data_IF_532110972015
#
_entry.id   IF_532110972015
#
_cell.length_a   1.000
_cell.length_b   1.000
_cell.length_c   1.000
_cell.angle_alpha   90.00
_cell.angle_beta   90.00
_cell.angle_gamma   90.00
#
_symmetry.space_group_name_H-M   'P 1'
#
loop_
_entity.id
_entity.type
_entity.pdbx_description
1 polymer ?
#
# COMPACT_ATOMS: atom_id res chain seq x y z
N UNK A 1 9.04 25.57 -19.88
CA UNK A 1 9.42 25.94 -18.28
C UNK A 1 8.46 26.97 -17.68
N UNK A 2 8.17 26.30 -16.92
CA UNK A 2 6.75 26.38 -15.98
C UNK A 2 7.18 25.86 -14.74
N UNK A 3 7.86 27.14 -13.62
CA UNK A 3 7.67 26.55 -12.35
C UNK A 3 6.58 27.04 -11.62
N UNK A 4 6.63 25.56 -11.19
CA UNK A 4 5.56 25.84 -9.95
C UNK A 4 6.45 25.78 -8.61
N UNK A 5 6.28 27.07 -8.13
CA UNK A 5 6.82 26.98 -6.71
C UNK A 5 5.50 26.55 -5.54
N UNK A 6 5.44 25.29 -5.13
CA UNK A 6 4.83 25.29 -3.83
C UNK A 6 5.26 25.90 -2.66
N UNK A 7 4.99 26.77 -2.63
CA UNK A 7 4.50 27.21 -1.65
C UNK A 7 4.36 26.36 -0.21
N UNK A 8 5.28 26.78 0.80
CA UNK A 8 5.02 25.73 2.04
C UNK A 8 3.59 26.48 3.16
N UNK A 9 2.98 25.59 2.94
CA UNK A 9 1.71 25.64 3.44
C UNK A 9 2.23 25.74 5.10
N UNK A 10 1.95 26.25 6.14
CA UNK A 10 2.61 26.17 7.82
C UNK A 10 1.22 25.53 8.23
N UNK A 11 1.75 24.77 8.90
CA UNK A 11 0.75 23.38 9.82
C UNK A 11 0.36 24.70 10.90
N UNK A 12 -0.33 25.36 10.43
CA UNK A 12 -1.82 26.08 11.25
C UNK A 12 -2.38 24.56 11.73
N UNK A 13 -2.07 24.17 13.06
CA UNK A 13 -2.87 23.19 13.87
C UNK A 13 -4.23 23.71 13.48
N UNK A 14 -5.39 22.88 13.48
CA UNK A 14 -7.21 23.52 12.99
C UNK A 14 -7.36 23.39 14.91
N UNK A 15 -7.26 23.90 15.90
CA UNK A 15 -7.96 23.70 16.76
C UNK A 15 -9.28 23.77 16.60
N UNK A 16 -9.70 22.73 16.67
CA UNK A 16 -11.54 22.31 17.21
C UNK A 16 -11.65 22.07 18.39
N UNK A 17 -12.13 23.30 18.91
CA UNK A 17 -12.71 23.40 20.62
C UNK A 17 -13.50 22.11 20.64
N UNK A 18 -12.86 21.09 21.74
CA UNK A 18 -13.24 19.92 22.11
C UNK A 18 -13.49 20.76 23.68
N UNK A 19 -14.69 20.50 23.63
CA UNK A 19 -15.63 21.07 25.26
C UNK A 19 -15.50 19.68 26.38
N UNK A 20 -14.23 19.66 27.08
CA UNK A 20 -14.31 18.80 27.91
C UNK A 20 -14.87 18.15 28.69
N UNK A 21 -15.51 16.95 28.20
CA UNK A 21 -16.80 16.54 28.27
C UNK A 21 -16.44 15.82 30.54
N UNK A 22 -15.24 16.26 30.86
CA UNK A 22 -15.05 15.90 32.25
C UNK A 22 -13.82 16.19 32.75
N UNK A 23 -13.83 17.20 33.56
CA UNK A 23 -12.62 17.41 34.20
C UNK A 23 -11.23 16.63 34.98
N UNK A 24 -11.19 15.75 34.51
CA UNK A 24 -10.05 15.05 34.73
C UNK A 24 -9.65 13.85 33.93
N UNK A 25 -10.52 14.21 32.85
CA UNK A 25 -10.37 13.69 31.09
C UNK A 25 -8.53 14.38 30.32
N UNK A 26 -8.06 13.51 30.75
CA UNK A 26 -6.58 14.12 30.18
C UNK A 26 -7.02 14.54 28.23
N UNK A 27 -6.80 15.40 27.69
CA UNK A 27 -6.82 15.51 26.37
C UNK A 27 -5.22 14.54 25.50
N UNK A 28 -6.40 13.14 25.62
CA UNK A 28 -5.31 11.95 24.60
C UNK A 28 -5.20 12.39 23.43
N UNK A 29 -4.29 12.71 22.64
CA UNK A 29 -3.56 13.05 21.44
C UNK A 29 -4.15 12.28 20.43
N UNK A 30 -5.24 12.78 20.01
CA UNK A 30 -6.12 12.24 18.57
C UNK A 30 -5.17 11.60 17.86
N UNK A 31 -4.71 10.45 17.56
CA UNK A 31 -4.27 9.80 16.30
C UNK A 31 -4.64 10.21 15.14
N UNK A 32 -3.90 11.43 14.19
CA UNK A 32 -4.36 12.16 13.38
C UNK A 32 -3.77 10.90 12.44
N UNK A 33 -5.23 10.17 11.35
CA UNK A 33 -4.41 9.36 10.34
C UNK A 33 -4.16 9.64 9.29
N UNK A 34 -3.20 10.94 9.35
CA UNK A 34 -2.96 12.12 8.00
C UNK A 34 -1.98 11.99 7.17
N UNK A 35 -0.92 10.40 7.46
CA UNK A 35 -0.23 9.64 6.78
C UNK A 35 -0.39 8.35 6.64
N UNK A 36 -0.68 7.33 7.38
CA UNK A 36 -1.08 6.23 7.62
C UNK A 36 -2.40 5.72 8.02
N UNK A 37 -2.78 4.58 7.49
CA UNK A 37 -4.47 4.43 7.66
C UNK A 37 -4.21 2.77 8.44
N UNK A 38 -3.02 2.10 7.94
CA UNK A 38 -3.65 0.22 8.53
C UNK A 38 -3.31 0.03 10.02
N UNK A 39 -4.37 -0.35 10.15
CA UNK A 39 -5.05 -1.22 11.46
C UNK A 39 -4.94 -2.41 11.71
N UNK A 40 -4.41 -3.28 12.69
CA UNK A 40 -4.79 -4.64 12.86
C UNK A 40 -5.82 -4.76 12.61
N UNK A 41 -6.22 -6.17 11.71
CA UNK A 41 -6.84 -6.99 12.24
C UNK A 41 -7.72 -7.98 13.11
N UNK A 42 -8.85 -8.25 13.74
CA UNK A 42 -9.18 -9.01 14.59
C UNK A 42 -8.99 -10.06 13.77
N UNK A 43 -8.83 -11.29 15.00
CA UNK A 43 -8.53 -12.79 14.64
C UNK A 43 -9.86 -12.86 14.14
N UNK A 44 -9.82 -13.86 12.70
CA UNK A 44 -11.30 -14.94 12.60
C UNK A 44 -10.51 -16.12 12.39
N UNK A 45 -11.47 -17.23 12.46
CA UNK A 45 -11.15 -18.54 12.49
C UNK A 45 -11.13 -18.76 11.05
N UNK A 46 -12.04 -18.26 10.48
CA UNK A 46 -12.03 -18.48 9.29
C UNK A 46 -10.97 -18.31 8.04
N UNK A 47 -10.09 -17.84 8.38
CA UNK A 47 -8.60 -17.04 7.73
C UNK A 47 -7.88 -18.35 7.21
N UNK A 48 -7.68 -18.77 6.11
CA UNK A 48 -6.92 -19.85 5.16
C UNK A 48 -5.58 -19.41 5.94
N UNK A 49 -4.90 -20.51 5.91
CA UNK A 49 -3.51 -20.31 6.04
C UNK A 49 -3.10 -21.26 4.94
N UNK A 50 -2.41 -20.46 4.59
CA UNK A 50 -1.83 -20.88 3.25
C UNK A 50 -0.16 -21.03 3.19
N UNK A 51 0.02 -22.81 2.91
CA UNK A 51 1.60 -23.39 3.30
C UNK A 51 2.45 -23.14 2.02
N UNK A 52 3.55 -22.32 2.10
CA UNK A 52 4.14 -22.49 1.08
C UNK A 52 5.12 -23.01 0.42
N UNK A 53 5.25 -24.60 -0.28
CA UNK A 53 6.07 -24.96 -0.58
C UNK A 53 7.71 -24.45 -1.00
N UNK A 54 8.78 -25.16 -0.58
CA UNK A 54 9.91 -24.62 -1.04
C UNK A 54 10.15 -25.19 -2.26
N UNK A 55 10.10 -23.87 -2.90
CA UNK A 55 10.18 -23.85 -5.10
C UNK A 55 11.83 -23.20 -5.27
N UNK A 56 12.27 -23.36 -5.86
CA UNK A 56 12.74 -22.53 -6.43
C UNK A 56 12.68 -21.09 -7.53
N UNK A 57 13.12 -20.07 -7.47
CA UNK A 57 13.12 -19.04 -8.02
C UNK A 57 13.14 -19.66 -9.64
N UNK A 58 11.62 -19.23 -10.50
CA UNK A 58 12.09 -19.32 -12.09
C UNK A 58 13.52 -19.30 -12.25
N UNK A 59 13.93 -19.85 -13.68
CA UNK A 59 15.44 -19.35 -14.25
C UNK A 59 15.79 -17.93 -15.13
N UNK A 60 14.02 -17.03 -15.14
CA UNK A 60 14.23 -16.14 -15.35
C UNK A 60 14.27 -14.62 -14.64
N UNK A 61 14.10 -15.33 -13.41
CA UNK A 61 14.24 -14.50 -12.32
C UNK A 61 15.75 -14.46 -11.88
N UNK A 62 16.56 -12.84 -12.09
CA UNK A 62 17.61 -12.55 -11.28
C UNK A 62 17.78 -13.13 -9.93
N UNK A 63 18.54 -13.75 -9.60
CA UNK A 63 19.28 -14.25 -8.46
C UNK A 63 20.05 -13.49 -7.80
N UNK A 64 20.57 -12.40 -7.02
CA UNK A 64 21.42 -12.08 -6.53
C UNK A 64 21.91 -13.08 -5.08
N UNK A 65 23.07 -13.75 -4.90
CA UNK A 65 23.61 -14.06 -3.49
C UNK A 65 24.42 -12.89 -2.57
N UNK A 66 23.82 -12.98 -1.51
CA UNK A 66 24.65 -11.72 -0.62
C UNK A 66 25.07 -12.45 0.75
N UNK A 67 26.12 -13.24 0.56
CA UNK A 67 26.54 -14.12 0.89
C UNK A 67 25.90 -15.46 1.36
N UNK A 68 24.91 -15.89 2.41
CA UNK A 68 24.21 -17.20 2.38
C UNK A 68 23.11 -16.83 1.83
N UNK A 69 22.42 -15.61 1.72
CA UNK A 69 21.03 -14.89 1.35
C UNK A 69 20.78 -15.04 0.05
N UNK A 70 19.86 -15.56 -0.68
CA UNK A 70 19.63 -15.45 -2.22
C UNK A 70 18.51 -14.55 -1.69
N UNK A 71 19.06 -13.28 -2.77
CA UNK A 71 17.51 -12.31 -3.13
C UNK A 71 17.07 -12.62 -4.63
N UNK A 72 15.79 -11.74 -4.12
CA UNK A 72 14.70 -12.14 -5.17
C UNK A 72 14.35 -10.42 -5.69
N UNK A 73 14.30 -9.92 -6.49
CA UNK A 73 14.10 -9.15 -7.39
C UNK A 73 12.85 -8.90 -8.53
N UNK A 74 11.97 -8.55 -7.94
CA UNK A 74 10.27 -8.62 -8.68
C UNK A 74 10.17 -7.44 -9.28
N UNK A 75 11.11 -6.13 -9.07
CA UNK A 75 10.26 -5.09 -9.84
C UNK A 75 10.41 -5.00 -11.32
N UNK A 76 11.83 -5.66 -11.77
CA UNK A 76 11.67 -6.22 -13.37
C UNK A 76 10.53 -6.63 -13.80
N UNK A 77 9.25 -7.20 -12.84
CA UNK A 77 8.12 -8.34 -13.43
C UNK A 77 7.00 -7.31 -13.21
N UNK A 78 7.08 -6.39 -12.81
CA UNK A 78 5.89 -5.80 -11.86
C UNK A 78 5.31 -4.78 -13.73
N UNK A 79 5.67 -4.79 -14.30
CA UNK A 79 4.96 -4.08 -15.95
C UNK A 79 5.63 -2.95 -16.02
N UNK A 80 5.93 -2.12 -15.68
CA UNK A 80 6.64 -1.02 -14.73
C UNK A 80 5.19 0.37 -14.35
N UNK A 81 4.50 -0.58 -13.51
CA UNK A 81 3.72 0.41 -12.46
C UNK A 81 4.17 1.17 -12.55
N UNK A 82 4.10 2.57 -12.53
CA UNK A 82 4.68 3.83 -11.02
C UNK A 82 4.37 3.89 -9.48
N UNK A 83 5.24 3.81 -8.84
CA UNK A 83 5.22 3.92 -7.23
C UNK A 83 4.06 5.19 -7.35
N UNK A 84 2.82 4.46 -6.89
CA UNK A 84 1.77 5.18 -5.99
C UNK A 84 1.84 5.94 -5.18
N UNK A 85 1.22 7.72 -5.14
CA UNK A 85 1.54 8.40 -4.34
C UNK A 85 -0.01 8.45 -3.24
N UNK A 86 -0.19 8.43 -2.15
CA UNK A 86 -1.29 8.18 -1.55
C UNK A 86 -1.36 9.87 -0.82
N UNK A 87 -0.69 10.78 -1.17
CA UNK A 87 -0.96 11.93 -0.52
C UNK A 87 -1.38 11.80 0.96
N UNK A 88 -2.01 13.05 1.14
CA UNK A 88 -2.37 13.00 3.00
C UNK A 88 -3.73 12.33 3.48
N UNK A 89 -3.79 11.25 2.48
CA UNK A 89 -5.13 10.20 2.89
C UNK A 89 -4.24 8.95 3.91
N UNK A 90 -4.89 8.48 4.67
CA UNK A 90 -4.56 7.28 5.32
C UNK A 90 -4.74 6.16 4.21
N UNK A 91 -4.25 6.12 2.90
CA UNK A 91 -4.93 4.87 2.16
C UNK A 91 -4.19 4.01 1.75
N UNK A 92 -3.05 3.64 2.22
CA UNK A 92 -1.69 3.26 2.50
C UNK A 92 -2.12 1.45 2.22
N UNK A 93 -3.36 0.42 3.06
CA UNK A 93 -3.39 -0.59 3.00
C UNK A 93 -4.51 -0.24 1.26
N UNK A 94 -5.19 0.31 0.78
CA UNK A 94 -5.56 0.36 -0.54
C UNK A 94 -4.32 0.51 -2.13
N UNK A 95 -3.32 1.71 -1.69
CA UNK A 95 -2.52 1.50 -2.18
C UNK A 95 -1.69 -0.07 -2.27
N UNK A 96 -1.46 -0.18 -1.58
CA UNK A 96 -0.90 -1.86 -1.15
C UNK A 96 -1.63 -3.09 -1.96
N UNK A 97 -2.51 -2.92 -1.70
CA UNK A 97 -4.06 -3.98 -2.18
C UNK A 97 -3.83 -3.68 -4.07
N UNK A 98 -3.96 -2.11 -4.36
CA UNK A 98 -3.86 -1.83 -5.72
C UNK A 98 -2.49 -2.40 -6.32
N UNK A 99 -1.52 -2.13 -5.77
CA UNK A 99 -0.34 -2.49 -6.08
C UNK A 99 0.18 -4.15 -6.59
N UNK A 100 -0.70 -4.37 -5.28
CA UNK A 100 -0.44 -6.23 -5.70
C UNK A 100 -1.74 -7.20 -6.56
N UNK A 101 -2.63 -6.13 -7.07
CA UNK A 101 -3.83 -6.44 -7.66
C UNK A 101 -3.21 -6.18 -9.07
N UNK A 102 -2.85 -5.07 -9.68
CA UNK A 102 -1.96 -4.38 -10.43
C UNK A 102 -0.90 -5.44 -10.99
N UNK A 103 0.20 -5.50 -10.17
CA UNK A 103 1.18 -6.66 -10.42
C UNK A 103 0.10 -8.29 -10.57
N UNK A 104 -0.50 -8.47 -10.13
CA UNK A 104 -1.08 -10.48 -10.70
C UNK A 104 -1.94 -9.88 -11.60
N UNK A 105 -2.58 -8.71 -12.55
CA UNK A 105 -3.41 -8.91 -13.59
C UNK A 105 -1.95 -8.33 -14.36
N UNK A 106 -0.85 -7.78 -14.74
CA UNK A 106 0.13 -7.75 -15.27
C UNK A 106 0.80 -8.96 -15.54
N UNK A 107 0.94 -9.53 -14.44
CA UNK A 107 1.49 -11.49 -14.78
C UNK A 107 0.17 -12.20 -15.70
N UNK A 108 -1.02 -11.83 -15.15
CA UNK A 108 -1.62 -12.89 -16.14
C UNK A 108 -1.60 -12.49 -17.44
N UNK A 109 -2.00 -11.09 -17.52
CA UNK A 109 -2.03 -10.67 -18.87
C UNK A 109 -0.31 -11.00 -19.78
N UNK A 110 1.06 -11.61 -18.79
CA UNK A 110 1.92 -11.75 -20.26
C UNK A 110 1.98 -13.25 -19.52
N UNK A 111 1.09 -13.58 -18.97
CA UNK A 111 1.03 -15.35 -19.28
C UNK A 111 -0.36 -15.89 -20.23
N UNK A 112 -1.01 -14.67 -20.86
CA UNK A 112 -1.23 -14.83 -21.83
C UNK A 112 -3.06 -15.69 -21.73
N UNK A 113 -3.27 -15.29 -20.32
CA UNK A 113 -4.94 -15.89 -19.58
C UNK A 113 -5.99 -14.56 -20.64
N UNK A 114 -6.67 -15.28 -20.88
CA UNK A 114 -8.02 -14.61 -21.89
C UNK A 114 -8.59 -13.57 -21.11
N UNK A 115 -9.20 -13.88 -20.14
CA UNK A 115 -10.26 -13.03 -19.03
C UNK A 115 -9.66 -11.92 -18.27
N UNK A 116 -8.21 -11.68 -18.62
CA UNK A 116 -7.53 -10.49 -18.08
C UNK A 116 -6.61 -9.67 -18.42
N UNK A 117 -7.42 -8.61 -18.27
CA UNK A 117 -6.53 -6.85 -18.87
C UNK A 117 -5.65 -6.35 -17.68
N UNK A 118 -4.71 -5.82 -18.32
CA UNK A 118 -3.63 -5.30 -17.20
C UNK A 118 -4.08 -3.89 -17.07
N UNK A 119 -4.61 -3.32 -16.00
CA UNK A 119 -4.86 -1.91 -15.61
C UNK A 119 -4.83 -1.53 -14.26
N UNK A 120 -4.46 -0.08 -14.05
CA UNK A 120 -4.55 0.34 -12.46
C UNK A 120 -5.62 0.33 -11.89
N UNK A 121 -5.25 -0.24 -10.72
CA UNK A 121 -6.62 -0.60 -9.95
C UNK A 121 -7.27 0.88 -9.20
N UNK A 122 -8.40 0.62 -8.95
CA UNK A 122 -9.07 2.37 -8.31
C UNK A 122 -8.84 2.26 -6.85
N UNK A 123 -7.48 2.92 -6.52
CA UNK A 123 -6.67 3.06 -5.36
C UNK A 123 -8.30 3.87 -3.70
N UNK A 124 -8.82 4.41 -4.52
CA UNK A 124 -10.26 5.36 -3.84
C UNK A 124 -11.54 3.95 -3.65
N UNK A 125 -11.60 3.64 -4.80
CA UNK A 125 -12.70 2.69 -4.45
C UNK A 125 -12.32 1.64 -3.19
N UNK A 126 -10.92 1.08 -3.29
CA UNK A 126 -10.37 0.35 -2.41
C UNK A 126 -10.73 1.08 -0.60
N UNK A 127 -10.09 2.38 -0.88
CA UNK A 127 -10.33 3.10 0.42
C UNK A 127 -11.51 3.41 0.72
N UNK A 128 -12.67 3.45 0.06
CA UNK A 128 -13.90 3.93 0.29
C UNK A 128 -14.61 2.85 0.55
N UNK A 129 -14.60 1.44 0.55
CA UNK A 129 -15.29 0.06 0.99
C UNK A 129 -14.72 -0.40 2.26
#
# INVERSE_FOLDING_TARGET
>A
MGNCNASVVNAESAEIAVESLHPNAKSLPLRTNMKFGWRPDMPDHRDHRVTFDKVDAPSHIKKRSEGEKEIIDLRPQNGGFPIFDQGHLGSCTANALAAAFHFTLHKMTVENHKDFADFTPSRLFIYYN
#
